data_IF_921235500089
#
_entry.id   IF_921235500089
#
_cell.length_a   1.000
_cell.length_b   1.000
_cell.length_c   1.000
_cell.angle_alpha   90.00
_cell.angle_beta   90.00
_cell.angle_gamma   90.00
#
_symmetry.space_group_name_H-M   'P 1'
#
loop_
_entity.id
_entity.type
_entity.pdbx_description
1 polymer ?
#
# COMPACT_ATOMS: atom_id res chain seq x y z
N UNK A 1 -3.34 -1.76 -40.39
CA UNK A 1 -4.31 -2.12 -39.93
C UNK A 1 -4.35 -3.17 -38.74
N UNK A 2 -3.70 -3.04 -37.29
CA UNK A 2 -4.10 -3.93 -36.43
C UNK A 2 -5.69 -3.35 -36.11
N UNK A 3 -6.80 -4.40 -36.53
CA UNK A 3 -7.88 -4.06 -35.52
C UNK A 3 -7.82 -3.77 -33.73
N UNK A 4 -8.14 -2.51 -33.53
CA UNK A 4 -8.37 -2.08 -32.38
C UNK A 4 -9.48 -3.35 -31.73
N UNK A 5 -8.74 -4.16 -31.35
CA UNK A 5 -9.26 -4.99 -30.06
C UNK A 5 -9.71 -4.28 -29.13
N UNK A 6 -11.39 -4.55 -28.99
CA UNK A 6 -12.23 -3.88 -28.04
C UNK A 6 -11.95 -4.12 -26.58
N UNK A 7 -11.02 -2.88 -25.65
CA UNK A 7 -10.90 -3.31 -24.62
C UNK A 7 -11.83 -3.50 -23.68
N UNK A 8 -11.35 -4.75 -22.76
CA UNK A 8 -12.17 -5.35 -21.86
C UNK A 8 -12.40 -4.19 -20.42
N UNK A 9 -11.54 -3.68 -20.18
CA UNK A 9 -11.56 -2.36 -18.78
C UNK A 9 -11.29 -1.03 -19.80
N UNK A 10 -12.66 -0.78 -18.99
CA UNK A 10 -12.84 0.77 -19.55
C UNK A 10 -11.98 1.66 -19.03
N UNK A 11 -10.66 1.77 -19.54
CA UNK A 11 -9.81 2.89 -19.17
C UNK A 11 -10.73 4.06 -18.73
N UNK A 12 -10.60 4.88 -19.76
CA UNK A 12 -10.55 6.35 -19.81
C UNK A 12 -12.41 6.59 -19.20
N UNK A 13 -13.29 5.43 -19.07
CA UNK A 13 -14.13 6.10 -18.19
C UNK A 13 -13.67 5.56 -16.60
N UNK A 14 -13.12 4.71 -15.96
CA UNK A 14 -12.24 4.57 -14.89
C UNK A 14 -11.41 6.52 -14.32
N UNK A 15 -11.08 6.21 -15.04
CA UNK A 15 -9.97 7.46 -14.91
C UNK A 15 -11.21 8.94 -15.01
N UNK A 16 -11.79 8.72 -16.07
CA UNK A 16 -12.73 10.78 -15.94
C UNK A 16 -13.60 10.13 -14.75
N UNK A 17 -13.90 9.21 -14.49
CA UNK A 17 -15.15 8.75 -13.21
C UNK A 17 -14.62 9.36 -11.83
N UNK A 18 -13.18 8.35 -11.41
CA UNK A 18 -12.60 8.40 -10.94
C UNK A 18 -12.42 10.19 -10.55
N UNK A 19 -11.46 10.81 -10.95
CA UNK A 19 -11.37 12.26 -11.47
C UNK A 19 -12.27 12.79 -10.71
N UNK A 20 -13.19 12.66 -11.72
CA UNK A 20 -14.34 13.73 -11.47
C UNK A 20 -15.53 13.29 -10.02
N UNK A 21 -15.40 12.28 -9.31
CA UNK A 21 -15.78 11.76 -7.78
C UNK A 21 -14.63 12.93 -7.08
N UNK A 22 -12.97 12.86 -7.43
CA UNK A 22 -12.27 13.43 -6.43
C UNK A 22 -12.27 14.59 -6.52
N UNK A 23 -12.49 15.32 -7.81
CA UNK A 23 -12.99 16.49 -7.91
C UNK A 23 -14.15 17.10 -7.20
N UNK A 24 -15.09 16.73 -7.19
CA UNK A 24 -16.41 17.10 -6.15
C UNK A 24 -16.05 17.01 -4.80
N UNK A 25 -14.73 16.35 -4.28
CA UNK A 25 -15.06 16.58 -2.71
C UNK A 25 -14.15 17.71 -2.44
N UNK A 26 -14.99 17.77 -0.84
CA UNK A 26 -14.30 19.58 -0.08
C UNK A 26 -14.15 18.95 1.05
N UNK A 27 -14.64 19.33 1.64
CA UNK A 27 -14.68 19.17 3.62
C UNK A 27 -14.88 17.59 3.40
N UNK A 28 -14.22 16.97 4.83
CA UNK A 28 -14.74 15.74 4.91
C UNK A 28 -15.57 15.40 5.97
N UNK A 29 -16.65 14.59 5.65
CA UNK A 29 -17.65 14.10 6.68
C UNK A 29 -17.09 12.89 7.66
N UNK A 30 -16.96 13.83 8.90
CA UNK A 30 -16.11 13.02 10.33
C UNK A 30 -17.14 12.45 10.65
N UNK A 31 -18.52 12.08 10.34
CA UNK A 31 -19.55 12.02 10.45
C UNK A 31 -19.03 9.99 11.36
N UNK A 32 -19.22 9.02 12.58
CA UNK A 32 -18.91 8.02 13.19
C UNK A 32 -17.49 8.35 14.08
N UNK A 33 -16.83 9.47 13.77
CA UNK A 33 -15.70 9.71 14.33
C UNK A 33 -16.08 9.94 15.69
N UNK A 34 -15.72 9.58 16.77
CA UNK A 34 -15.15 10.32 18.11
C UNK A 34 -14.29 11.60 18.05
N UNK A 35 -15.02 11.98 19.04
CA UNK A 35 -13.60 13.26 19.21
C UNK A 35 -13.17 13.16 20.32
N UNK A 36 -11.98 13.11 20.63
CA UNK A 36 -11.17 12.58 21.87
C UNK A 36 -10.20 13.67 23.03
N UNK A 37 -10.37 14.07 24.29
CA UNK A 37 -10.15 15.04 25.27
C UNK A 37 -8.51 14.91 25.39
N UNK A 38 -7.70 15.93 25.57
CA UNK A 38 -6.03 15.87 25.45
C UNK A 38 -6.37 15.14 26.83
N UNK A 39 -6.67 14.77 27.54
CA UNK A 39 -6.65 13.83 29.24
C UNK A 39 -6.78 12.38 28.64
N UNK A 40 -7.18 11.83 27.86
CA UNK A 40 -7.58 11.04 27.27
C UNK A 40 -6.36 10.57 26.24
N UNK A 41 -5.74 11.34 25.21
CA UNK A 41 -4.39 11.36 24.83
C UNK A 41 -3.41 10.96 25.49
N UNK A 42 -3.18 11.42 26.41
CA UNK A 42 -1.76 11.84 27.16
C UNK A 42 -1.96 10.37 28.32
N UNK A 43 -3.46 9.46 28.67
CA UNK A 43 -3.71 8.32 29.01
C UNK A 43 -3.30 7.56 28.38
N UNK A 44 -4.22 7.53 26.67
CA UNK A 44 -3.59 6.36 25.90
C UNK A 44 -1.71 5.89 25.43
N UNK A 45 -1.31 7.21 24.90
CA UNK A 45 0.33 7.69 25.20
C UNK A 45 0.94 6.94 26.32
N UNK A 46 0.47 7.06 27.79
CA UNK A 46 1.05 6.61 28.90
C UNK A 46 1.04 4.80 28.84
N UNK A 47 -0.17 4.36 28.85
CA UNK A 47 -0.34 2.75 28.85
C UNK A 47 0.58 2.47 27.21
N UNK A 48 0.32 2.94 26.04
CA UNK A 48 1.40 2.60 24.72
C UNK A 48 3.15 2.85 25.31
N UNK A 49 3.36 3.30 26.13
CA UNK A 49 4.75 3.54 26.56
C UNK A 49 4.97 2.40 27.35
N UNK A 50 4.44 2.00 28.32
CA UNK A 50 4.35 0.86 29.34
C UNK A 50 3.98 -0.47 28.81
N UNK A 51 3.34 -0.66 27.69
CA UNK A 51 3.21 -1.53 26.98
C UNK A 51 4.44 -1.98 26.00
N UNK A 52 4.78 -0.75 25.55
CA UNK A 52 6.29 -0.86 24.75
C UNK A 52 7.11 -1.22 25.60
N UNK A 53 7.38 -0.88 26.79
CA UNK A 53 8.53 -1.22 27.71
C UNK A 53 8.62 -2.70 28.44
N UNK A 54 7.19 -2.98 28.07
CA UNK A 54 7.47 -4.32 28.78
C UNK A 54 7.48 -5.38 27.53
N UNK A 55 7.16 -5.42 26.33
CA UNK A 55 7.43 -5.79 24.92
C UNK A 55 8.83 -5.79 25.12
N UNK A 56 9.99 -4.54 25.05
CA UNK A 56 11.22 -4.66 25.24
C UNK A 56 11.59 -5.75 26.02
N UNK A 57 11.11 -5.49 27.29
CA UNK A 57 11.80 -6.71 28.27
C UNK A 57 11.07 -8.42 28.18
N UNK A 58 10.48 -8.33 27.27
CA UNK A 58 9.48 -9.70 26.83
C UNK A 58 10.76 -10.38 25.89
N UNK A 59 11.05 -9.43 24.76
CA UNK A 59 11.92 -9.80 23.64
C UNK A 59 13.57 -9.48 24.27
N UNK A 60 13.88 -9.24 25.15
CA UNK A 60 15.29 -8.91 25.44
C UNK A 60 15.71 -10.63 24.87
N UNK A 61 15.11 -11.51 25.45
CA UNK A 61 16.34 -13.03 25.11
C UNK A 61 16.54 -13.17 23.51
N UNK A 62 15.71 -12.34 22.87
CA UNK A 62 16.14 -12.53 21.41
C UNK A 62 17.24 -11.87 20.57
N UNK A 63 17.49 -10.60 21.25
CA UNK A 63 18.36 -9.49 21.07
C UNK A 63 19.73 -10.03 20.68
N UNK A 64 19.86 -9.34 19.50
CA UNK A 64 21.24 -9.56 19.20
C UNK A 64 21.43 -11.39 18.71
N UNK A 65 20.56 -11.76 18.55
CA UNK A 65 20.48 -13.24 17.55
C UNK A 65 20.46 -12.81 15.97
N UNK A 66 21.04 -13.58 15.09
CA UNK A 66 20.63 -13.32 13.98
C UNK A 66 19.20 -14.48 13.42
N UNK A 67 18.43 -13.63 13.13
CA UNK A 67 16.67 -14.29 13.15
C UNK A 67 17.06 -15.72 11.87
N UNK A 68 17.73 -15.70 11.47
CA UNK A 68 18.22 -17.22 10.55
C UNK A 68 18.75 -17.66 11.57
N UNK A 69 19.21 -17.70 12.94
CA UNK A 69 20.26 -18.36 13.89
C UNK A 69 18.36 -18.97 14.64
N UNK A 70 17.32 -18.55 14.95
CA UNK A 70 16.36 -18.56 15.87
C UNK A 70 15.87 -20.05 15.71
N UNK A 71 16.01 -21.04 17.12
CA UNK A 71 15.07 -22.47 16.49
C UNK A 71 13.55 -21.90 16.86
N UNK A 72 13.08 -23.22 15.98
CA UNK A 72 11.32 -22.57 15.32
C UNK A 72 10.74 -22.65 16.75
N UNK A 73 11.12 -23.39 18.11
CA UNK A 73 10.58 -22.55 18.93
C UNK A 73 10.86 -21.45 19.72
N UNK A 74 11.64 -20.63 19.34
CA UNK A 74 12.18 -19.55 19.92
C UNK A 74 11.69 -18.29 18.83
N UNK A 75 11.58 -18.34 17.46
CA UNK A 75 10.74 -17.90 16.43
C UNK A 75 9.04 -18.31 17.05
N UNK A 76 8.72 -19.09 17.28
CA UNK A 76 7.11 -18.96 17.55
C UNK A 76 6.83 -18.22 19.00
N UNK A 77 8.21 -18.07 19.74
CA UNK A 77 7.60 -17.87 21.06
C UNK A 77 7.83 -15.69 20.86
N UNK A 78 9.01 -15.82 20.07
CA UNK A 78 9.17 -14.31 19.11
C UNK A 78 7.71 -14.05 18.85
N UNK A 79 7.34 -14.36 18.07
CA UNK A 79 5.75 -14.23 16.69
C UNK A 79 4.95 -13.77 17.66
N UNK A 80 4.49 -14.77 18.94
CA UNK A 80 3.54 -15.04 20.10
C UNK A 80 3.56 -13.43 20.79
N UNK A 81 4.57 -13.16 21.45
CA UNK A 81 5.18 -12.11 21.90
C UNK A 81 5.19 -10.45 21.53
N UNK A 82 4.90 -10.59 20.15
CA UNK A 82 5.02 -9.56 18.99
C UNK A 82 3.00 -9.53 18.83
N UNK A 83 2.65 -10.93 18.39
CA UNK A 83 1.28 -10.82 18.48
C UNK A 83 0.16 -9.94 19.63
N UNK A 84 0.73 -10.83 20.92
CA UNK A 84 -0.05 -10.72 21.86
C UNK A 84 -0.07 -9.26 22.45
N UNK A 85 1.52 -8.49 22.20
CA UNK A 85 1.59 -7.12 22.05
C UNK A 85 0.79 -6.09 20.99
N UNK A 86 0.61 -6.48 20.04
CA UNK A 86 -0.14 -5.65 19.03
C UNK A 86 -1.64 -6.22 19.50
N UNK A 87 -2.20 -7.62 19.71
CA UNK A 87 -3.73 -7.83 20.08
C UNK A 87 -3.98 -7.04 21.13
N UNK A 88 -3.12 -6.79 22.47
CA UNK A 88 -3.09 -5.93 23.44
C UNK A 88 -3.42 -3.99 23.22
N UNK A 89 -2.73 -4.11 22.24
CA UNK A 89 -2.90 -2.58 21.73
C UNK A 89 -4.48 -2.26 21.12
N UNK A 90 -4.41 -3.42 20.49
CA UNK A 90 -6.09 -2.92 19.89
C UNK A 90 -7.53 -3.62 20.40
N UNK A 91 -7.42 -4.21 21.64
CA UNK A 91 -8.30 -4.46 22.26
C UNK A 91 -8.81 -3.52 23.67
N UNK A 92 -7.28 -2.54 23.72
CA UNK A 92 -7.60 -1.77 24.61
C UNK A 92 -7.85 -0.70 24.07
N UNK A 93 -8.19 -0.20 22.92
CA UNK A 93 -8.09 0.75 22.25
C UNK A 93 -7.09 1.79 21.97
N UNK A 94 -6.34 1.63 21.95
CA UNK A 94 -5.28 3.04 21.88
C UNK A 94 -5.12 3.57 20.91
N UNK A 95 -5.27 2.87 19.87
CA UNK A 95 -4.86 3.65 18.40
C UNK A 95 -6.14 3.82 17.34
N UNK A 96 -7.36 2.51 17.96
CA UNK A 96 -8.46 2.85 17.60
C UNK A 96 -9.73 2.61 18.59
N UNK A 97 -10.84 3.04 17.83
CA UNK A 97 -12.03 3.07 18.72
C UNK A 97 -12.69 1.91 18.78
N UNK A 98 -12.51 0.69 17.68
CA UNK A 98 -12.95 -0.51 17.77
C UNK A 98 -11.87 -1.48 17.48
N UNK A 99 -11.57 -2.93 18.34
CA UNK A 99 -10.79 -3.38 18.08
C UNK A 99 -11.42 -4.22 16.92
N UNK A 100 -9.99 -4.50 15.71
CA UNK A 100 -9.91 -5.27 14.52
C UNK A 100 -8.94 -6.57 13.72
N UNK A 101 -7.82 -6.58 14.52
CA UNK A 101 -6.63 -6.94 14.36
C UNK A 101 -7.05 -8.50 14.89
N UNK A 102 -7.73 -8.92 15.62
CA UNK A 102 -8.69 -10.37 16.15
C UNK A 102 -8.86 -10.72 14.73
N UNK A 103 -10.16 -10.36 14.33
CA UNK A 103 -10.35 -10.42 12.90
C UNK A 103 -9.86 -11.06 11.95
N UNK A 104 -8.33 -10.15 11.52
CA UNK A 104 -7.68 -10.38 10.63
C UNK A 104 -7.14 -12.23 10.84
N UNK A 105 -6.64 -11.65 12.00
CA UNK A 105 -5.47 -12.93 12.29
C UNK A 105 -6.57 -13.88 12.52
N UNK A 106 -7.85 -14.41 13.11
CA UNK A 106 -8.73 -15.68 12.84
C UNK A 106 -8.99 -15.58 11.61
N UNK A 107 -8.83 -14.75 10.29
CA UNK A 107 -9.20 -14.99 8.93
C UNK A 107 -7.51 -15.52 8.49
N UNK A 108 -6.76 -15.83 8.89
CA UNK A 108 -5.57 -16.32 8.21
C UNK A 108 -4.25 -15.12 7.44
N UNK A 109 -4.55 -14.40 7.68
CA UNK A 109 -3.81 -13.25 7.59
C UNK A 109 -2.26 -13.46 7.71
N UNK A 110 -1.80 -13.99 8.88
CA UNK A 110 -0.65 -14.20 9.07
C UNK A 110 0.17 -15.12 8.74
N UNK A 111 -0.53 -16.26 8.56
CA UNK A 111 -0.46 -17.40 7.83
C UNK A 111 0.06 -17.45 6.15
N UNK A 112 -0.87 -16.77 5.42
CA UNK A 112 -0.44 -16.18 4.34
C UNK A 112 0.98 -15.27 3.72
N UNK A 113 0.98 -14.20 4.83
CA UNK A 113 2.34 -13.71 4.79
C UNK A 113 3.59 -14.57 5.13
N UNK A 114 3.09 -15.69 5.93
CA UNK A 114 3.89 -16.70 6.45
C UNK A 114 4.47 -17.71 4.66
N UNK A 115 3.44 -17.79 4.43
CA UNK A 115 3.50 -18.66 3.17
C UNK A 115 4.08 -18.08 1.90
N UNK A 116 4.19 -16.99 1.94
CA UNK A 116 4.22 -15.83 0.99
C UNK A 116 6.20 -15.68 1.45
N UNK A 117 6.74 -15.67 2.25
CA UNK A 117 7.83 -15.86 2.95
C UNK A 117 8.63 -17.01 2.59
N UNK A 118 7.60 -18.04 2.66
CA UNK A 118 8.38 -19.32 2.90
C UNK A 118 8.70 -19.81 1.09
N UNK A 119 8.29 -19.02 -0.16
CA UNK A 119 7.82 -19.79 -1.24
C UNK A 119 8.71 -18.50 -1.56
N UNK A 120 8.87 -17.25 -1.20
CA UNK A 120 10.41 -16.40 -1.44
C UNK A 120 11.63 -17.00 -1.22
N UNK A 121 11.74 -17.40 0.22
CA UNK A 121 13.00 -18.36 0.47
C UNK A 121 13.60 -19.67 -0.24
N UNK A 122 12.13 -20.43 -1.02
CA UNK A 122 12.24 -21.35 -1.91
C UNK A 122 12.70 -21.40 -3.26
N UNK A 123 12.12 -19.87 -3.87
CA UNK A 123 12.33 -19.29 -5.71
C UNK A 123 13.78 -18.76 -5.36
N UNK A 124 13.76 -18.05 -4.71
CA UNK A 124 14.99 -16.45 -4.73
C UNK A 124 15.64 -16.20 -3.22
N UNK A 125 16.27 -17.22 -2.46
CA UNK A 125 16.89 -17.10 -1.29
C UNK A 125 17.67 -15.69 -1.30
N UNK A 126 18.46 -14.87 -2.70
CA UNK A 126 19.16 -13.72 -2.82
C UNK A 126 18.49 -12.41 -2.54
N UNK A 127 17.29 -12.16 -2.71
CA UNK A 127 16.77 -11.02 -2.36
C UNK A 127 17.13 -10.27 -1.01
N UNK A 128 17.03 -9.42 -0.92
CA UNK A 128 17.13 -8.44 0.01
C UNK A 128 16.07 -8.56 0.28
N UNK A 129 16.13 -8.28 1.82
CA UNK A 129 15.08 -7.82 3.29
C UNK A 129 14.10 -6.83 2.60
N UNK A 130 14.40 -5.66 2.09
CA UNK A 130 13.77 -4.29 1.62
C UNK A 130 13.21 -4.55 0.07
N UNK A 131 13.43 -5.89 -0.78
CA UNK A 131 13.12 -6.13 -1.85
C UNK A 131 11.83 -7.01 -1.13
N UNK A 132 12.03 -8.10 -0.46
CA UNK A 132 10.70 -8.74 0.01
C UNK A 132 10.00 -8.20 0.47
N UNK A 133 10.01 -6.74 1.57
CA UNK A 133 8.94 -6.60 2.36
C UNK A 133 8.49 -5.12 0.97
N UNK A 134 8.89 -5.02 0.04
CA UNK A 134 8.52 -4.36 -0.88
C UNK A 134 7.07 -5.00 -1.60
N UNK A 135 7.46 -6.43 -1.94
CA UNK A 135 6.72 -7.53 -2.36
C UNK A 135 5.37 -8.04 -1.30
N UNK A 136 5.54 -7.71 -0.25
CA UNK A 136 4.77 -8.25 1.15
C UNK A 136 3.39 -7.29 1.52
N UNK A 137 4.16 -6.20 0.83
CA UNK A 137 3.13 -5.14 1.16
C UNK A 137 1.74 -5.46 0.11
N UNK A 138 2.28 -5.76 -1.30
CA UNK A 138 1.07 -5.66 -2.36
C UNK A 138 0.53 -7.38 -1.90
N UNK A 139 1.05 -8.39 -1.24
CA UNK A 139 0.34 -9.45 -0.84
C UNK A 139 -0.79 -8.93 0.22
N UNK A 140 -0.49 -8.05 1.41
CA UNK A 140 -1.52 -7.48 2.09
C UNK A 140 -2.45 -6.75 1.58
N UNK A 141 -2.32 -5.95 0.97
CA UNK A 141 -3.50 -5.12 -0.65
C UNK A 141 -4.44 -6.43 -0.96
N UNK A 142 -3.78 -7.58 -1.40
CA UNK A 142 -4.49 -8.67 -2.09
C UNK A 142 -5.07 -9.86 -0.94
N UNK A 143 -4.79 -9.64 -0.10
CA UNK A 143 -5.46 -10.45 1.39
C UNK A 143 -6.43 -9.45 1.71
N UNK A 144 -6.64 -8.20 1.82
CA UNK A 144 -7.73 -7.63 1.72
C UNK A 144 -8.56 -7.61 1.41
N UNK A 145 -8.29 -7.37 -0.05
CA UNK A 145 -8.92 -7.70 -1.34
C UNK A 145 -9.52 -8.80 -1.10
N UNK A 146 -9.36 -10.38 -0.86
CA UNK A 146 -9.98 -11.70 -1.02
C UNK A 146 -10.61 -11.16 0.22
N UNK A 147 -10.59 -10.47 1.28
CA UNK A 147 -11.32 -10.39 2.58
C UNK A 147 -12.88 -9.98 2.69
N UNK A 148 -12.75 -8.81 1.29
CA UNK A 148 -13.80 -7.38 0.98
C UNK A 148 -14.58 -8.08 0.08
N UNK A 149 -14.34 -9.39 -0.72
CA UNK A 149 -15.38 -9.96 -1.48
C UNK A 149 -14.84 -11.74 -0.72
N UNK A 150 -15.41 -12.06 0.10
CA UNK A 150 -15.29 -13.27 0.93
C UNK A 150 -14.52 -14.35 0.37
N UNK A 151 -13.82 -14.12 -0.48
CA UNK A 151 -12.72 -14.65 -0.81
C UNK A 151 -11.40 -15.31 0.08
N UNK A 152 -11.86 -16.70 0.20
CA UNK A 152 -10.72 -17.33 0.92
C UNK A 152 -9.28 -16.93 0.86
N UNK A 153 -9.10 -16.48 1.87
CA UNK A 153 -7.81 -15.68 1.79
C UNK A 153 -6.54 -16.73 2.15
N UNK A 154 -5.77 -16.65 0.61
CA UNK A 154 -4.94 -17.97 0.21
C UNK A 154 -3.79 -17.28 -0.41
N UNK A 155 -2.49 -17.44 -0.41
CA UNK A 155 -0.99 -17.59 -1.41
C UNK A 155 -1.27 -18.25 -2.58
N UNK A 156 -1.91 -17.72 -3.71
CA UNK A 156 -2.12 -18.33 -4.93
C UNK A 156 -1.16 -18.03 -5.83
N UNK A 157 -0.94 -18.92 -6.81
CA UNK A 157 0.38 -18.37 -7.63
C UNK A 157 0.13 -17.05 -8.43
N UNK A 158 -0.92 -16.39 -8.70
CA UNK A 158 -1.22 -15.34 -9.12
C UNK A 158 -0.75 -14.33 -7.81
N UNK A 159 -1.38 -14.18 -6.94
CA UNK A 159 -0.88 -13.49 -5.37
C UNK A 159 0.83 -13.16 -5.53
N UNK A 160 1.21 -14.81 -5.19
CA UNK A 160 2.58 -14.59 -5.20
C UNK A 160 3.36 -13.92 -6.44
N UNK A 161 2.83 -14.28 -7.57
CA UNK A 161 3.85 -14.21 -9.25
C UNK A 161 3.63 -12.46 -8.84
N UNK A 162 2.63 -12.07 -9.21
CA UNK A 162 2.14 -10.64 -9.07
C UNK A 162 3.22 -9.56 -8.33
N UNK A 163 3.15 -10.09 -6.45
CA UNK A 163 3.93 -9.40 -5.65
C UNK A 163 5.04 -9.76 -6.02
N UNK A 164 5.94 -10.13 -6.85
CA UNK A 164 7.25 -10.10 -6.71
C UNK A 164 7.29 -9.97 -8.35
N UNK A 165 6.49 -9.20 -8.72
CA UNK A 165 7.40 -8.29 -10.52
C UNK A 165 8.02 -6.93 -9.73
N UNK A 166 6.97 -6.29 -8.33
CA UNK A 166 7.44 -4.99 -7.90
C UNK A 166 9.10 -5.49 -7.87
N UNK A 167 9.78 -6.22 -7.05
CA UNK A 167 11.32 -6.26 -6.86
C UNK A 167 12.08 -6.46 -7.96
N UNK A 168 11.78 -6.92 -9.15
CA UNK A 168 12.64 -7.17 -10.60
C UNK A 168 12.04 -6.41 -11.36
N UNK A 169 10.67 -5.07 -11.71
CA UNK A 169 10.41 -4.18 -12.22
C UNK A 169 10.64 -2.91 -11.87
N UNK A 170 10.05 -2.71 -10.93
CA UNK A 170 10.57 -1.16 -10.11
C UNK A 170 11.65 -1.35 -9.80
N UNK A 171 12.59 -1.62 -8.98
CA UNK A 171 13.95 -1.54 -8.31
C UNK A 171 14.72 -1.02 -9.96
N UNK A 172 14.21 -2.26 -10.97
CA UNK A 172 15.40 -1.69 -12.48
C UNK A 172 14.99 -0.79 -13.00
N UNK A 173 13.33 -0.09 -12.69
CA UNK A 173 13.19 1.38 -13.93
C UNK A 173 13.14 2.60 -13.28
N UNK A 174 13.79 2.31 -11.29
CA UNK A 174 14.22 3.14 -10.93
C UNK A 174 15.64 3.18 -10.70
N UNK A 175 16.38 2.33 -10.80
CA UNK A 175 17.56 2.48 -10.89
C UNK A 175 18.56 3.42 -12.15
N UNK A 176 19.27 4.33 -11.25
CA UNK A 176 19.98 4.80 -11.94
C UNK A 176 21.21 4.61 -12.89
N UNK A 177 21.84 3.34 -12.55
CA UNK A 177 22.66 2.75 -13.36
C UNK A 177 22.37 2.29 -14.14
N UNK A 178 21.11 1.95 -14.83
CA UNK A 178 20.55 1.35 -15.49
C UNK A 178 20.34 2.23 -16.97
N UNK A 179 20.47 1.96 -18.22
CA UNK A 179 20.22 3.35 -19.19
C UNK A 179 19.11 3.66 -19.30
N UNK A 180 18.58 4.40 -19.96
CA UNK A 180 17.38 4.72 -20.54
C UNK A 180 16.57 4.05 -21.37
N UNK A 181 17.81 3.47 -22.62
CA UNK A 181 17.19 2.82 -23.48
C UNK A 181 17.21 1.23 -23.22
N UNK A 182 17.87 0.95 -22.30
CA UNK A 182 17.70 -0.65 -21.54
C UNK A 182 16.48 -0.88 -21.37
N UNK A 183 15.99 0.31 -20.11
CA UNK A 183 14.62 0.54 -19.60
C UNK A 183 13.89 0.44 -20.27
N UNK A 184 13.67 1.08 -21.86
CA UNK A 184 12.79 1.10 -22.70
C UNK A 184 12.26 -0.08 -23.14
N UNK A 185 13.61 -0.69 -23.87
CA UNK A 185 13.83 -2.04 -24.68
C UNK A 185 12.97 -3.05 -23.48
N UNK A 186 13.38 -3.32 -22.28
CA UNK A 186 12.78 -3.58 -21.12
C UNK A 186 10.99 -4.03 -21.21
N UNK A 187 10.69 -2.66 -21.04
CA UNK A 187 9.50 -2.19 -21.26
C UNK A 187 8.49 -2.64 -22.17
N UNK A 188 9.18 -2.63 -23.74
CA UNK A 188 8.88 -3.00 -25.05
C UNK A 188 8.79 -4.46 -24.88
N UNK A 189 9.36 -5.39 -24.56
CA UNK A 189 9.57 -6.20 -24.36
C UNK A 189 8.76 -7.34 -23.66
N UNK A 190 8.58 -7.22 -22.04
CA UNK A 190 7.75 -7.00 -21.20
C UNK A 190 5.89 -6.66 -21.56
N UNK A 191 5.69 -5.95 -22.53
CA UNK A 191 4.52 -5.57 -23.22
C UNK A 191 4.05 -6.32 -23.53
N UNK A 192 5.29 -6.96 -24.80
CA UNK A 192 4.84 -8.15 -25.63
C UNK A 192 4.32 -9.27 -24.99
N UNK A 193 5.10 -10.11 -23.75
CA UNK A 193 4.64 -10.99 -22.99
C UNK A 193 3.60 -11.04 -22.44
N UNK A 194 3.47 -9.76 -21.87
CA UNK A 194 1.90 -9.57 -21.15
C UNK A 194 0.96 -9.54 -22.26
N UNK A 195 1.07 -9.19 -23.54
CA UNK A 195 0.39 -9.48 -24.81
C UNK A 195 0.11 -10.86 -25.13
N UNK A 196 0.96 -11.85 -24.61
CA UNK A 196 1.07 -13.39 -24.74
C UNK A 196 1.71 -13.90 -26.22
N UNK A 197 2.59 -12.75 -26.46
CA UNK A 197 3.58 -13.61 -27.20
C UNK A 197 5.00 -14.17 -26.33
N UNK A 198 5.07 -15.12 -27.37
CA UNK A 198 6.46 -15.52 -27.27
C UNK A 198 7.92 -15.16 -27.22
N UNK A 199 8.47 -14.73 -25.83
CA UNK A 199 9.73 -13.98 -26.34
C UNK A 199 10.71 -14.46 -25.73
N UNK A 200 11.79 -14.96 -25.91
CA UNK A 200 13.16 -15.37 -25.39
C UNK A 200 13.89 -14.30 -24.68
N UNK A 201 13.96 -14.47 -23.28
CA UNK A 201 15.14 -13.76 -22.34
C UNK A 201 16.37 -13.43 -23.02
N UNK A 202 16.38 -11.95 -22.73
CA UNK A 202 18.17 -11.65 -23.21
C UNK A 202 18.69 -11.97 -22.21
N UNK A 203 18.52 -11.82 -20.50
CA UNK A 203 19.37 -12.03 -19.83
C UNK A 203 18.59 -12.47 -18.50
N UNK A 204 19.12 -13.12 -17.22
CA UNK A 204 18.45 -13.86 -15.80
C UNK A 204 17.42 -13.25 -15.39
N UNK A 205 17.74 -11.43 -15.38
CA UNK A 205 16.56 -10.98 -14.74
C UNK A 205 15.62 -10.78 -15.63
N UNK A 206 15.28 -10.47 -17.28
CA UNK A 206 14.34 -10.45 -17.76
C UNK A 206 13.32 -11.86 -17.47
N UNK A 207 14.51 -12.81 -17.62
CA UNK A 207 13.69 -14.05 -17.32
C UNK A 207 13.34 -14.56 -16.36
N UNK A 208 13.39 -13.85 -15.07
CA UNK A 208 12.79 -14.36 -14.21
C UNK A 208 11.36 -13.57 -13.84
N UNK A 209 11.53 -12.53 -15.10
CA UNK A 209 10.31 -11.64 -14.97
C UNK A 209 9.25 -12.29 -16.32
N UNK A 210 9.43 -12.85 -16.51
CA UNK A 210 9.01 -13.37 -17.76
C UNK A 210 8.58 -14.70 -17.19
N UNK A 211 9.31 -15.44 -16.30
CA UNK A 211 8.48 -16.45 -15.21
C UNK A 211 7.32 -16.67 -14.66
N UNK A 212 7.42 -15.39 -13.55
CA UNK A 212 6.05 -14.58 -13.10
C UNK A 212 5.24 -14.25 -13.38
N UNK A 213 5.20 -13.88 -14.67
CA UNK A 213 4.19 -13.41 -15.98
C UNK A 213 3.68 -15.07 -16.21
N UNK A 214 4.29 -16.05 -16.44
CA UNK A 214 3.64 -17.01 -17.15
C UNK A 214 3.31 -17.84 -15.95
N UNK A 215 3.93 -17.92 -14.57
CA UNK A 215 3.65 -18.57 -13.63
C UNK A 215 1.40 -18.26 -13.48
N UNK A 216 1.33 -16.75 -13.13
CA UNK A 216 0.20 -16.12 -13.34
C UNK A 216 -1.12 -17.05 -14.34
N UNK A 217 -0.84 -17.84 -15.55
CA UNK A 217 -1.27 -18.38 -16.42
C UNK A 217 -1.72 -19.61 -15.93
N UNK A 218 -0.85 -20.45 -14.87
CA UNK A 218 -1.04 -21.64 -14.15
C UNK A 218 -2.26 -21.36 -13.73
N UNK A 219 -2.91 -20.16 -12.62
CA UNK A 219 -4.04 -19.81 -12.36
C UNK A 219 -5.56 -19.54 -13.20
N UNK A 220 -4.57 -18.04 -14.14
CA UNK A 220 -5.58 -17.69 -15.10
C UNK A 220 -5.04 -17.93 -16.17
N UNK A 221 -5.78 -18.94 -17.47
CA UNK A 221 -5.53 -18.98 -18.50
C UNK A 221 -5.66 -17.76 -19.19
N UNK A 222 -4.72 -17.31 -20.25
CA UNK A 222 -5.10 -16.40 -21.34
C UNK A 222 -6.42 -16.04 -22.05
N UNK A 223 -6.71 -17.58 -22.62
CA UNK A 223 -7.78 -17.39 -23.49
C UNK A 223 -9.15 -17.42 -22.96
N UNK A 224 -9.23 -17.53 -21.63
CA UNK A 224 -10.49 -17.77 -20.56
C UNK A 224 -10.56 -16.17 -19.68
N UNK A 225 -9.13 -16.05 -19.28
CA UNK A 225 -9.14 -14.60 -18.60
C UNK A 225 -8.29 -13.22 -19.56
N UNK A 226 -8.71 -13.30 -20.38
CA UNK A 226 -8.10 -11.85 -21.32
C UNK A 226 -7.93 -10.42 -20.18
N UNK A 227 -9.07 -10.30 -19.36
CA UNK A 227 -9.06 -9.33 -18.31
C UNK A 227 -7.95 -8.92 -17.64
N UNK A 228 -7.51 -10.74 -17.41
CA UNK A 228 -6.26 -10.05 -16.23
C UNK A 228 -5.19 -9.80 -16.90
N UNK A 229 -4.80 -10.19 -18.07
CA UNK A 229 -3.72 -9.90 -18.74
C UNK A 229 -3.87 -8.31 -19.09
N UNK A 230 -4.88 -7.59 -19.89
CA UNK A 230 -5.36 -6.74 -19.85
C UNK A 230 -5.28 -5.87 -18.66
N UNK A 231 -5.28 -5.81 -17.80
CA UNK A 231 -4.97 -5.33 -16.10
C UNK A 231 -3.39 -4.64 -16.11
N UNK A 232 -2.66 -6.34 -15.89
CA UNK A 232 -1.15 -6.16 -15.87
C UNK A 232 -0.87 -5.51 -17.08
N UNK A 233 -1.17 -5.10 -18.16
CA UNK A 233 -0.64 -4.65 -19.44
C UNK A 233 -1.31 -2.98 -19.11
N UNK A 234 -2.40 -2.32 -18.39
CA UNK A 234 -2.73 -0.83 -17.39
C UNK A 234 -1.63 -0.49 -16.57
N UNK A 235 -1.25 -1.05 -15.83
CA UNK A 235 -0.41 -1.00 -14.60
C UNK A 235 1.04 -0.80 -15.13
N UNK A 236 0.98 -1.64 -16.03
CA UNK A 236 2.48 -1.40 -17.20
C UNK A 236 2.35 0.07 -17.86
N UNK A 237 1.45 0.72 -18.79
CA UNK A 237 1.33 1.49 -19.26
C UNK A 237 1.25 2.95 -18.36
N UNK A 238 0.32 2.65 -16.89
CA UNK A 238 0.15 3.93 -16.05
C UNK A 238 1.75 4.39 -15.49
N UNK A 239 2.58 3.14 -15.19
CA UNK A 239 4.04 3.30 -14.46
C UNK A 239 5.18 4.17 -16.00
N UNK A 240 4.57 3.37 -17.27
CA UNK A 240 4.82 4.48 -18.02
C UNK A 240 4.91 6.19 -18.23
N UNK A 241 3.40 6.20 -18.29
CA UNK A 241 2.98 7.28 -18.25
C UNK A 241 3.43 8.48 -16.83
N UNK A 242 3.34 7.52 -15.76
CA UNK A 242 3.87 8.29 -14.41
C UNK A 242 5.51 8.59 -14.74
N UNK A 243 6.39 8.33 -15.35
CA UNK A 243 7.53 9.10 -15.64
C UNK A 243 7.47 10.38 -16.18
N UNK A 244 6.38 10.54 -16.77
CA UNK A 244 6.39 12.43 -17.23
C UNK A 244 6.33 13.01 -15.89
N UNK A 245 5.89 12.89 -14.47
CA UNK A 245 5.89 13.56 -13.29
C UNK A 245 7.54 13.87 -13.59
N UNK A 246 8.66 13.08 -13.68
CA UNK A 246 10.09 13.14 -13.44
C UNK A 246 10.62 14.24 -14.35
N UNK A 247 9.88 14.76 -15.29
CA UNK A 247 10.16 15.78 -16.35
C UNK A 247 10.70 17.71 -15.51
N UNK A 248 11.82 17.92 -16.13
CA UNK A 248 11.93 19.57 -15.43
C UNK A 248 10.27 20.13 -16.28
N UNK A 249 9.48 19.69 -16.74
CA UNK A 249 8.52 20.75 -16.84
C UNK A 249 7.75 20.82 -15.70
N UNK A 250 7.54 22.36 -15.26
CA UNK A 250 6.68 22.40 -13.94
C UNK A 250 5.14 22.07 -14.43
N UNK A 251 4.36 20.52 -13.72
CA UNK A 251 2.80 20.09 -14.26
C UNK A 251 1.91 20.91 -12.82
N UNK A 252 0.81 21.20 -13.30
CA UNK A 252 -0.09 21.97 -12.73
C UNK A 252 -1.09 20.50 -11.63
N UNK A 253 -1.77 20.50 -10.90
CA UNK A 253 -2.58 19.75 -9.85
C UNK A 253 -3.35 19.03 -11.11
N UNK A 254 -4.17 19.82 -12.57
CA UNK A 254 -5.25 19.42 -12.81
C UNK A 254 -4.38 18.09 -13.71
N UNK A 255 -2.94 18.44 -14.85
CA UNK A 255 -2.11 17.57 -14.97
C UNK A 255 -2.17 16.20 -14.10
N UNK A 256 -1.09 16.72 -13.01
CA UNK A 256 -0.59 15.65 -11.89
C UNK A 256 -2.23 14.79 -11.77
N UNK A 257 -3.22 14.83 -10.78
CA UNK A 257 -4.09 13.75 -10.50
C UNK A 257 -4.78 12.80 -11.53
N UNK A 258 -4.95 13.36 -12.79
CA UNK A 258 -5.09 12.09 -13.28
C UNK A 258 -4.00 10.77 -13.38
N UNK A 259 -3.08 10.89 -13.63
CA UNK A 259 -1.76 10.22 -13.62
C UNK A 259 -1.75 9.71 -11.99
N UNK A 260 -1.67 10.05 -11.05
CA UNK A 260 -1.85 9.60 -10.04
C UNK A 260 -3.27 8.65 -9.80
N UNK A 261 -4.28 9.09 -10.23
CA UNK A 261 -5.34 8.18 -10.06
C UNK A 261 -5.46 6.97 -11.16
N UNK A 262 -4.45 7.23 -12.02
CA UNK A 262 -4.68 5.75 -12.95
C UNK A 262 -3.14 4.98 -12.73
N UNK A 263 -2.16 5.36 -11.98
CA UNK A 263 -1.37 4.58 -11.65
C UNK A 263 -1.56 3.70 -10.67
N UNK A 264 -2.58 4.76 -9.30
CA UNK A 264 -2.99 3.71 -8.37
C UNK A 264 -4.29 2.80 -8.49
N UNK A 265 -5.06 3.56 -9.42
CA UNK A 265 -6.54 2.72 -10.23
C UNK A 265 -5.92 1.54 -10.64
N UNK A 266 -5.15 1.52 -11.71
CA UNK A 266 -4.66 0.42 -12.21
C UNK A 266 -3.41 -0.76 -11.91
N UNK A 267 -3.32 -0.26 -10.37
CA UNK A 267 -2.56 -1.42 -9.35
C UNK A 267 -3.56 -1.67 -8.48
N UNK A 268 -4.55 -1.23 -7.90
CA UNK A 268 -5.50 -2.16 -7.29
C UNK A 268 -6.24 -3.09 -8.36
N UNK A 269 -6.81 -2.40 -9.30
CA UNK A 269 -7.52 -3.20 -10.26
C UNK A 269 -6.46 -4.65 -10.73
N UNK A 270 -5.31 -4.63 -10.76
CA UNK A 270 -4.38 -5.60 -11.36
C UNK A 270 -4.65 -6.61 -10.29
N UNK A 271 -4.41 -5.95 -9.01
CA UNK A 271 -4.51 -7.09 -7.88
C UNK A 271 -6.11 -7.42 -7.60
N UNK A 272 -7.25 -7.33 -7.66
CA UNK A 272 -8.38 -7.62 -7.83
C UNK A 272 -8.68 -8.48 -9.12
N UNK A 273 -8.18 -8.51 -10.16
CA UNK A 273 -8.07 -9.22 -11.45
C UNK A 273 -6.95 -10.48 -11.26
N UNK A 274 -5.88 -10.26 -9.94
CA UNK A 274 -5.16 -11.70 -9.73
C UNK A 274 -5.82 -12.37 -8.71
N UNK A 275 -7.12 -11.97 -8.04
CA UNK A 275 -7.69 -12.36 -6.72
C UNK A 275 -9.01 -13.14 -7.58
N UNK A 276 -9.29 -12.23 -8.17
CA UNK A 276 -10.79 -12.81 -8.93
C UNK A 276 -11.47 -13.43 -10.49
N UNK A 277 -10.22 -12.88 -11.20
CA UNK A 277 -10.18 -13.45 -12.35
C UNK A 277 -10.99 -12.25 -13.27
N UNK A 278 -12.18 -12.18 -12.99
CA UNK A 278 -13.33 -11.22 -13.59
C UNK A 278 -14.05 -10.39 -12.28
N UNK A 279 -14.56 -9.28 -13.30
CA UNK A 279 -14.82 -8.17 -12.76
C UNK A 279 -16.36 -7.48 -13.11
N UNK A 280 -17.06 -6.86 -12.33
CA UNK A 280 -18.04 -6.14 -12.93
C UNK A 280 -17.65 -4.68 -12.16
N UNK A 281 -18.74 -3.75 -13.11
CA UNK A 281 -18.64 -2.55 -13.38
C UNK A 281 -17.97 -2.03 -12.17
N UNK A 282 -19.02 -2.18 -10.95
CA UNK A 282 -19.01 -2.12 -9.42
C UNK A 282 -17.65 -2.19 -8.80
N UNK A 283 -17.53 -3.19 -9.27
CA UNK A 283 -16.31 -3.73 -8.13
C UNK A 283 -15.01 -3.30 -8.90
N UNK A 284 -14.46 -3.10 -10.22
CA UNK A 284 -14.12 -2.20 -10.98
C UNK A 284 -13.80 -0.78 -10.66
N UNK A 285 -14.97 -0.13 -10.50
CA UNK A 285 -14.77 1.24 -9.81
C UNK A 285 -14.75 1.67 -8.50
N UNK A 286 -15.01 0.65 -7.81
CA UNK A 286 -14.37 0.65 -6.34
C UNK A 286 -13.10 0.29 -6.24
N UNK A 287 -12.59 -0.67 -6.63
CA UNK A 287 -10.94 -1.44 -7.04
C UNK A 287 -10.02 -0.48 -7.51
N UNK A 288 -10.63 1.16 -8.31
CA UNK A 288 -10.04 1.85 -9.36
C UNK A 288 -9.96 3.17 -8.51
N UNK A 289 -11.07 3.40 -7.20
CA UNK A 289 -11.23 3.86 -6.37
C UNK A 289 -10.10 3.80 -5.12
N UNK A 290 -10.42 2.93 -4.86
CA UNK A 290 -9.42 2.54 -3.45
C UNK A 290 -7.73 2.70 -4.07
N UNK A 291 -7.34 1.99 -5.01
CA UNK A 291 -5.50 2.32 -6.07
C UNK A 291 -5.66 3.91 -5.67
N UNK A 292 -6.87 4.55 -6.10
CA UNK A 292 -6.40 6.02 -7.02
C UNK A 292 -6.34 6.81 -5.72
N UNK A 293 -7.05 6.61 -4.31
CA UNK A 293 -6.54 7.24 -2.68
C UNK A 293 -5.45 6.34 -2.39
N UNK A 294 -5.34 5.67 -2.90
CA UNK A 294 -4.16 4.47 -2.15
C UNK A 294 -2.52 5.44 -2.60
N UNK A 295 -2.51 5.61 -3.69
CA UNK A 295 -1.16 6.70 -4.50
C UNK A 295 -1.68 7.83 -4.32
N UNK A 296 -2.47 8.80 -3.39
CA UNK A 296 -2.06 10.02 -3.54
C UNK A 296 -2.04 9.88 -2.05
N UNK A 297 -2.30 9.10 -1.14
CA UNK A 297 -1.49 9.00 0.36
C UNK A 297 -0.08 8.68 0.46
N UNK A 298 0.18 7.42 -0.87
CA UNK A 298 1.74 7.73 -0.85
C UNK A 298 2.41 8.31 -1.28
N UNK A 299 1.72 9.14 -1.97
CA UNK A 299 2.21 10.88 -2.59
C UNK A 299 2.66 11.66 -1.31
N UNK A 300 1.26 11.54 -0.46
CA UNK A 300 1.86 12.63 0.92
C UNK A 300 2.72 11.95 1.81
N UNK A 301 2.64 10.86 1.80
CA UNK A 301 3.81 10.57 2.68
C UNK A 301 5.22 10.30 2.19
N UNK A 302 5.49 10.51 0.82
CA UNK A 302 7.17 10.29 0.43
C UNK A 302 6.90 12.19 -0.34
N UNK A 303 6.32 12.73 -0.09
CA UNK A 303 5.91 14.19 -0.11
C UNK A 303 7.31 15.38 -0.07
N UNK A 304 8.09 14.97 1.36
CA UNK A 304 9.39 14.96 1.67
C UNK A 304 10.83 14.49 0.56
N UNK A 305 10.67 13.19 0.44
CA UNK A 305 11.61 12.81 -1.08
C UNK A 305 11.22 13.18 -2.29
N UNK A 306 9.58 13.76 -2.52
CA UNK A 306 9.91 13.72 -3.80
C UNK A 306 9.90 15.11 -4.06
N UNK A 307 9.80 16.21 -3.16
CA UNK A 307 10.61 17.53 -3.43
C UNK A 307 12.26 17.49 -3.41
N UNK A 308 12.82 17.12 -2.93
CA UNK A 308 14.06 16.55 -2.91
C UNK A 308 14.80 15.86 -4.22
N UNK A 309 14.32 14.95 -4.48
CA UNK A 309 14.35 14.19 -5.41
C UNK A 309 14.18 15.23 -7.08
N UNK A 310 12.72 16.08 -6.87
CA UNK A 310 12.33 16.56 -8.21
C UNK A 310 11.08 16.35 -9.04
N UNK A 311 10.63 14.91 -8.15
CA UNK A 311 9.18 14.15 -8.31
C UNK A 311 8.08 15.31 -8.52
N UNK A 312 7.31 15.37 -9.28
CA UNK A 312 6.19 16.26 -9.42
C UNK A 312 4.88 15.37 -9.06
N UNK A 313 4.34 15.29 -7.44
CA UNK A 313 3.03 14.50 -7.23
C UNK A 313 2.49 16.15 -6.47
N UNK A 314 1.17 15.66 -6.45
CA UNK A 314 0.34 16.53 -5.81
C UNK A 314 0.82 17.07 -4.23
N UNK A 315 1.50 16.39 -3.53
CA UNK A 315 1.81 16.75 -2.47
C UNK A 315 3.74 17.86 -2.46
N UNK A 316 4.02 17.24 -3.49
CA UNK A 316 5.54 17.95 -3.95
C UNK A 316 5.41 19.07 -4.36
N UNK A 317 4.18 19.29 -5.29
CA UNK A 317 4.44 20.63 -6.01
C UNK A 317 3.96 21.90 -5.26
N UNK A 318 4.41 23.05 -5.55
CA UNK A 318 4.08 24.54 -4.72
C UNK A 318 4.74 24.55 -3.67
N UNK A 319 5.04 26.18 -3.52
CA UNK A 319 5.59 26.31 -2.69
C UNK A 319 5.59 25.42 -1.16
N UNK A 320 7.11 25.59 -0.46
CA UNK A 320 7.18 24.86 0.69
C UNK A 320 6.19 25.24 1.87
N UNK A 321 6.18 26.60 1.85
CA UNK A 321 5.08 27.43 2.67
C UNK A 321 3.69 27.47 2.36
N UNK A 322 3.39 26.56 1.46
CA UNK A 322 2.00 27.06 0.67
C UNK A 322 1.23 25.81 2.10
N UNK A 323 -0.10 26.38 2.68
CA UNK A 323 -1.07 25.01 3.25
C UNK A 323 -1.42 24.25 2.86
N UNK A 324 -0.82 22.81 3.04
CA UNK A 324 -1.62 21.47 2.26
C UNK A 324 -3.47 21.43 2.87
N UNK A 325 -4.16 21.80 3.83
CA UNK A 325 -5.23 22.08 4.11
C UNK A 325 -6.66 21.68 3.10
N UNK A 326 -6.46 22.60 1.95
CA UNK A 326 -7.45 22.01 0.91
C UNK A 326 -6.92 20.85 0.00
N UNK A 327 -5.79 20.59 -0.36
CA UNK A 327 -5.93 19.26 -0.46
C UNK A 327 -5.85 17.64 0.74
N UNK A 328 -5.49 18.10 1.57
CA UNK A 328 -5.75 17.13 2.54
C UNK A 328 -7.16 17.12 3.09
N UNK A 329 -8.11 18.05 2.65
CA UNK A 329 -9.62 17.66 2.99
C UNK A 329 -10.39 17.33 1.83
N UNK A 330 -9.31 17.61 0.79
CA UNK A 330 -10.28 16.61 -0.59
C UNK A 330 -9.65 14.99 -0.59
N UNK A 331 -8.55 15.01 -0.22
CA UNK A 331 -7.94 13.31 -0.02
C UNK A 331 -8.89 12.46 1.42
N UNK A 332 -9.00 13.03 2.68
CA UNK A 332 -9.72 12.36 3.41
C UNK A 332 -11.04 12.76 2.98
N UNK A 333 -11.40 13.19 2.25
CA UNK A 333 -13.32 13.48 1.77
C UNK A 333 -13.26 11.95 0.57
N UNK A 334 -12.36 12.27 -0.30
CA UNK A 334 -12.47 11.27 -1.03
C UNK A 334 -12.13 9.97 -0.33
N UNK A 335 -11.45 9.35 0.27
CA UNK A 335 -11.01 8.41 1.02
C UNK A 335 -12.88 8.11 1.65
N UNK A 336 -13.17 8.98 2.26
CA UNK A 336 -13.90 8.20 3.45
C UNK A 336 -15.82 8.23 2.20
N UNK A 337 -15.37 8.94 1.36
CA UNK A 337 -16.36 8.81 0.00
C UNK A 337 -16.39 7.04 -1.01
N UNK A 338 -15.25 6.70 -1.60
CA UNK A 338 -14.64 5.21 -2.03
C UNK A 338 -15.17 4.34 -0.82
N UNK A 339 -15.11 4.38 1.09
CA UNK A 339 -15.16 3.77 1.83
C UNK A 339 -16.89 4.09 2.04
N UNK A 340 -17.76 4.63 1.63
CA UNK A 340 -19.08 4.74 2.01
C UNK A 340 -19.74 3.30 1.98
N UNK A 341 -20.72 2.88 2.93
CA UNK A 341 -21.51 1.57 2.99
C UNK A 341 -22.47 1.61 1.97
N UNK A 342 -22.11 0.61 1.06
CA UNK A 342 -23.25 0.28 0.23
C UNK A 342 -24.33 -0.49 1.13
N UNK A 343 -25.66 -0.25 0.54
CA UNK A 343 -26.88 -0.98 0.81
C UNK A 343 -26.95 -2.24 1.06
N UNK A 344 -26.58 -3.04 0.21
CA UNK A 344 -25.65 -4.57 0.07
C UNK A 344 -24.50 -4.95 0.56
N UNK A 345 -24.07 -4.16 0.90
CA UNK A 345 -22.82 -4.16 2.28
C UNK A 345 -23.08 -5.34 2.75
N UNK A 346 -22.58 -6.59 3.16
CA UNK A 346 -22.63 -7.51 4.06
C UNK A 346 -21.27 -7.24 5.28
N UNK A 347 -21.67 -7.99 6.66
CA UNK A 347 -20.72 -7.90 7.62
C UNK A 347 -19.02 -7.40 7.68
N UNK A 348 -19.11 -7.98 6.57
CA UNK A 348 -17.46 -7.84 6.55
C UNK A 348 -16.59 -6.83 5.57
N UNK A 349 -17.58 -6.31 4.62
CA UNK A 349 -17.75 -5.30 3.99
C UNK A 349 -17.26 -3.70 4.60
N UNK A 350 -18.29 -4.61 5.16
CA UNK A 350 -18.75 -3.16 6.73
C UNK A 350 -17.74 -2.73 6.93
N UNK A 351 -16.74 -3.79 7.85
CA UNK A 351 -16.06 -4.17 8.65
C UNK A 351 -14.93 -3.13 8.20
N UNK A 352 -14.69 -3.70 6.37
CA UNK A 352 -13.24 -2.98 5.99
C UNK A 352 -13.19 -2.17 5.64
N UNK A 353 -14.39 -1.80 4.97
CA UNK A 353 -14.82 -0.23 4.67
C UNK A 353 -14.49 1.03 6.90
N UNK A 354 -14.48 0.55 6.95
CA UNK A 354 -14.37 1.11 8.71
C UNK A 354 -13.02 1.07 9.08
N UNK A 355 -12.16 0.15 8.83
CA UNK A 355 -10.99 -0.55 8.96
C UNK A 355 -10.04 0.62 8.15
N UNK A 356 -10.52 0.67 6.73
CA UNK A 356 -9.71 1.52 5.91
C UNK A 356 -10.00 3.22 6.17
N UNK A 357 -11.00 4.00 6.23
CA UNK A 357 -11.06 4.81 6.56
C UNK A 357 -10.55 5.33 7.96
N UNK A 358 -10.51 4.22 8.70
CA UNK A 358 -9.64 4.79 10.17
C UNK A 358 -8.42 4.94 9.66
N UNK A 359 -7.78 3.87 9.59
CA UNK A 359 -6.27 3.31 9.29
C UNK A 359 -5.50 4.47 8.00
N UNK A 360 -6.36 4.91 7.23
CA UNK A 360 -6.12 6.21 6.29
C UNK A 360 -5.75 7.91 6.77
N UNK A 361 -7.01 7.26 7.62
CA UNK A 361 -7.16 8.77 8.50
C UNK A 361 -5.47 8.70 9.68
N UNK A 362 -5.68 7.76 10.17
CA UNK A 362 -4.48 7.58 10.54
C UNK A 362 -3.21 8.07 10.85
N UNK A 363 -2.48 7.21 9.16
CA UNK A 363 -1.58 7.41 8.42
C UNK A 363 -1.42 9.35 7.70
N UNK A 364 -2.72 10.06 7.28
CA UNK A 364 -2.82 11.60 7.09
C UNK A 364 -2.17 12.18 8.01
N UNK A 365 -2.75 11.54 9.36
CA UNK A 365 -2.52 12.24 10.59
C UNK A 365 -1.49 12.40 11.15
N UNK A 366 -0.50 10.93 10.81
CA UNK A 366 0.69 10.56 11.13
C UNK A 366 1.69 11.69 10.07
N UNK A 367 1.58 11.57 8.95
CA UNK A 367 2.23 12.74 7.97
C UNK A 367 2.43 14.27 9.13
N UNK A 368 1.03 14.31 9.42
CA UNK A 368 0.97 15.71 9.57
C UNK A 368 1.77 15.85 10.89
N UNK A 369 1.42 14.54 11.87
CA UNK A 369 2.45 15.03 12.98
C UNK A 369 3.95 15.07 12.94
N UNK A 370 4.65 14.50 12.05
CA UNK A 370 6.05 14.87 11.46
C UNK A 370 6.17 16.06 10.68
N UNK A 371 5.48 17.02 10.31
CA UNK A 371 5.67 18.44 9.78
C UNK A 371 4.32 19.01 10.12
N UNK A 372 4.11 19.60 11.04
CA UNK A 372 2.82 20.45 11.31
C UNK A 372 2.91 21.83 11.11
N UNK A 373 3.96 22.16 10.44
CA UNK A 373 4.17 23.56 10.00
C UNK A 373 3.58 23.53 8.00
N UNK A 374 3.14 22.01 7.73
CA UNK A 374 2.36 22.25 6.88
C UNK A 374 1.21 22.16 6.23
N UNK A 375 0.64 22.74 7.77
CA UNK A 375 -1.15 22.37 7.63
C UNK A 375 -1.20 23.78 8.59
N UNK A 376 -2.58 24.66 8.55
CA UNK A 376 -3.23 25.35 9.59
C UNK A 376 -3.36 24.79 10.95
N UNK A 377 -3.03 25.84 11.68
CA UNK A 377 -3.53 24.97 13.36
C UNK A 377 -4.99 25.03 13.48
N UNK A 378 -6.02 25.60 13.09
CA UNK A 378 -7.43 25.11 12.91
C UNK A 378 -7.13 23.76 12.26
N UNK A 379 -6.49 23.69 11.42
CA UNK A 379 -6.88 21.79 10.86
C UNK A 379 -5.86 21.11 11.24
N UNK A 380 -4.99 21.50 12.31
CA UNK A 380 -3.88 20.77 12.96
C UNK A 380 -5.35 19.99 14.26
N UNK A 381 -5.60 21.11 15.13
CA UNK A 381 -6.57 20.86 15.85
C UNK A 381 -7.66 19.99 15.62
N UNK A 382 -8.48 20.49 14.34
CA UNK A 382 -9.44 19.66 13.53
C UNK A 382 -9.17 18.17 14.13
N UNK A 383 -8.22 17.88 12.94
CA UNK A 383 -7.98 16.67 12.75
C UNK A 383 -7.29 15.51 13.70
N UNK A 384 -6.36 16.24 15.26
CA UNK A 384 -6.10 16.20 16.46
C UNK A 384 -7.51 15.68 17.22
N UNK A 385 -8.34 16.15 17.06
CA UNK A 385 -9.48 15.96 17.88
C UNK A 385 -10.32 14.61 17.55
N UNK A 386 -9.83 13.81 16.70
CA UNK A 386 -10.58 12.75 16.09
C UNK A 386 -9.16 11.91 16.39
N UNK A 387 -7.90 11.97 17.19
CA UNK A 387 -6.90 11.16 17.48
C UNK A 387 -6.92 10.49 18.85
N UNK A 388 -6.45 9.55 18.93
CA UNK A 388 -6.48 8.90 20.21
C UNK A 388 -4.84 9.05 20.91
N UNK A 389 -4.49 10.05 20.15
CA UNK A 389 -2.79 9.94 20.73
C UNK A 389 -2.86 11.68 20.00
N UNK A 390 -1.64 12.50 20.82
CA UNK A 390 -0.80 13.73 20.10
C UNK A 390 -0.55 13.03 18.47
N UNK A 391 -0.55 14.19 17.50
CA UNK A 391 -0.38 13.85 16.62
C UNK A 391 1.50 13.27 16.32
N UNK A 392 2.04 14.40 16.91
CA UNK A 392 3.40 14.71 17.45
C UNK A 392 3.91 12.65 18.14
N UNK A 393 2.53 12.31 18.54
CA UNK A 393 2.90 10.79 19.23
C UNK A 393 2.93 9.98 18.46
N UNK A 394 2.84 9.80 17.34
CA UNK A 394 3.03 8.88 15.92
C UNK A 394 4.54 8.81 15.35
N UNK A 395 5.36 9.96 15.81
CA UNK A 395 6.43 9.76 15.44
C UNK A 395 7.46 9.54 16.88
N UNK A 396 7.08 9.98 17.92
CA UNK A 396 7.32 9.15 18.78
C UNK A 396 7.68 8.00 18.76
N UNK A 397 6.82 7.24 18.61
CA UNK A 397 6.09 6.15 18.84
C UNK A 397 6.59 5.01 17.76
N UNK A 398 7.13 5.59 16.44
CA UNK A 398 7.34 5.06 15.43
C UNK A 398 8.66 4.66 15.44
N UNK A 399 9.21 6.28 16.37
CA UNK A 399 11.19 5.83 16.68
C UNK A 399 11.67 4.89 17.56
N UNK A 400 10.38 4.75 18.51
CA UNK A 400 10.55 3.62 19.46
C UNK A 400 10.60 2.41 18.95
N UNK A 401 9.50 1.74 17.79
CA UNK A 401 9.42 0.74 17.30
C UNK A 401 10.48 0.63 16.15
N UNK A 402 11.35 1.59 15.28
CA UNK A 402 12.55 1.24 14.50
C UNK A 402 13.42 0.72 15.72
N UNK A 403 13.45 1.50 16.85
CA UNK A 403 15.19 1.35 17.73
C UNK A 403 14.35 -0.33 18.12
N UNK A 404 13.39 -0.82 18.02
CA UNK A 404 12.86 -1.82 18.53
C UNK A 404 13.49 -3.21 17.66
N UNK A 405 12.95 -2.49 16.52
CA UNK A 405 13.09 -4.16 15.65
C UNK A 405 14.60 -3.85 14.98
N UNK A 406 15.49 -2.83 15.13
CA UNK A 406 16.71 -2.75 14.58
C UNK A 406 17.55 -3.43 15.89
N UNK A 407 16.92 -3.46 17.10
CA UNK A 407 17.51 -4.05 18.21
C UNK A 407 17.49 -5.63 18.16
N UNK A 408 16.75 -5.95 17.73
CA UNK A 408 15.96 -7.71 17.22
C UNK A 408 17.24 -8.13 16.16
N UNK A 409 18.14 -7.66 15.48
CA UNK A 409 18.60 -7.30 14.16
C UNK A 409 17.57 -7.88 12.45
N UNK A 410 16.19 -7.67 13.11
CA UNK A 410 15.39 -7.69 12.09
C UNK A 410 15.20 -6.60 11.25
N UNK A 411 16.35 -5.65 11.45
CA UNK A 411 15.63 -4.44 10.41
C UNK A 411 16.85 -3.71 10.72
N UNK A 412 18.00 -3.94 9.80
CA UNK A 412 19.62 -3.12 9.78
C UNK A 412 19.33 -2.35 8.20
N UNK A 413 18.12 -2.93 7.59
CA UNK A 413 17.84 -3.11 6.51
C UNK A 413 16.69 -2.27 6.21
N UNK A 414 15.50 -2.80 6.72
CA UNK A 414 13.90 -2.20 6.46
C UNK A 414 14.03 -0.74 7.06
N UNK A 415 15.17 -0.06 8.42
CA UNK A 415 15.03 1.68 8.29
C UNK A 415 15.37 2.51 7.52
N UNK A 416 15.66 1.85 6.36
CA UNK A 416 16.08 2.89 4.96
C UNK A 416 14.45 3.06 4.27
N UNK A 417 13.81 2.01 4.09
CA UNK A 417 12.60 2.13 3.51
C UNK A 417 11.42 2.29 4.13
N UNK A 418 11.72 3.45 5.05
CA UNK A 418 10.81 4.29 5.64
C UNK A 418 10.95 5.75 5.44
N UNK A 419 11.69 6.00 4.58
CA UNK A 419 11.89 7.52 4.01
C UNK A 419 11.52 7.61 2.99
#
# INVERSE_FOLDING_TARGET
>A
MVMEKETLIPKEWLVSNTSESYEKCGDPDYKGFRKIHIFEKLRNEREIKKLSERLVTDIEPFRGKDPEDLTPAENDELKRTITSYILELDERKLFFDKPFLGFFLEKGYMESAEDFLDEVKLEDSDLKPEEVFQAIRNVWIMNSLQLYWGIPLTMTPSVYAYSMLYPYTDNFLDSTEVKKEDKARFNERLTRVISGEHVESSDPHEGRVFELIEKIGTEFQRDSYPSVYESIGLIQRAQIESMRQDQMKAMNPSEIVPISIFKGGASVLADVFLVKGELDEEEMSFAFGYGAFLQLLDDLQDSGADRLEGHQTLFSIGDKNSNLDGRLSKLISFIFKVNEPAADDDATKMLMKDVIRTCTLMMVMEVIGREPGSVSRGFYRELESYSKVRLTFFTEYEKQMRTLIEALGIGTNIGKSIK
#
